data_IF_705651562399
#
_entry.id   IF_705651562399
#
_cell.length_a   1.000
_cell.length_b   1.000
_cell.length_c   1.000
_cell.angle_alpha   90.00
_cell.angle_beta   90.00
_cell.angle_gamma   90.00
#
_symmetry.space_group_name_H-M   'P 1'
#
loop_
_entity.id
_entity.type
_entity.pdbx_description
1 polymer ?
#
# COMPACT_ATOMS: atom_id res chain seq x y z
N UNK A 1 10.14 1.95 8.25
CA UNK A 1 8.95 1.53 9.25
C UNK A 1 7.83 1.74 9.69
N UNK A 2 8.40 2.37 10.76
CA UNK A 2 6.87 3.62 11.17
C UNK A 2 5.76 3.97 10.43
N UNK A 3 6.52 4.71 8.89
CA UNK A 3 5.28 5.69 7.97
C UNK A 3 4.47 4.34 7.46
N UNK A 4 5.07 2.92 7.07
CA UNK A 4 4.19 1.69 6.44
C UNK A 4 3.02 1.55 7.75
N UNK A 5 3.19 1.83 8.82
CA UNK A 5 2.65 1.06 9.85
C UNK A 5 1.41 2.46 10.20
N UNK A 6 1.60 3.53 10.05
CA UNK A 6 1.24 4.78 10.33
C UNK A 6 0.09 4.76 8.35
N UNK A 7 0.69 4.23 7.51
CA UNK A 7 -0.32 4.19 6.47
C UNK A 7 -1.31 2.86 6.53
N UNK A 8 -1.10 1.99 6.87
CA UNK A 8 -1.76 1.02 7.58
C UNK A 8 -2.79 1.00 8.41
N UNK A 9 -2.98 2.43 9.27
CA UNK A 9 -3.99 2.83 10.12
C UNK A 9 -4.80 4.15 9.72
N UNK A 10 -3.90 4.54 9.06
CA UNK A 10 -4.91 6.03 8.08
C UNK A 10 -5.66 5.71 6.94
N UNK A 11 -4.90 4.75 6.14
CA UNK A 11 -5.31 4.75 4.85
C UNK A 11 -6.10 3.21 4.75
N UNK A 12 -7.01 3.08 4.23
CA UNK A 12 -8.35 2.15 4.21
C UNK A 12 -7.66 1.27 3.15
N UNK A 13 -6.86 1.61 1.72
CA UNK A 13 -6.34 1.21 0.84
C UNK A 13 -4.82 0.26 1.22
N UNK A 14 -4.14 0.92 1.34
CA UNK A 14 -3.03 0.73 2.47
C UNK A 14 -3.40 -0.93 3.03
N UNK A 15 -3.97 -0.84 4.02
CA UNK A 15 -4.95 -1.82 5.35
C UNK A 15 -5.18 -2.98 4.48
N UNK A 16 -6.53 -2.60 3.12
CA UNK A 16 -6.69 -3.92 2.44
C UNK A 16 -5.64 -4.37 1.51
N UNK A 17 -4.77 -3.64 1.24
CA UNK A 17 -3.31 -4.85 0.49
C UNK A 17 -2.57 -5.28 1.51
N UNK A 18 -2.02 -4.80 2.62
CA UNK A 18 -1.56 -5.27 3.70
C UNK A 18 -2.47 -6.82 4.37
N UNK A 19 -3.60 -6.55 4.33
CA UNK A 19 -4.74 -7.56 4.88
C UNK A 19 -4.58 -8.90 3.86
N UNK A 20 -4.40 -8.42 2.36
CA UNK A 20 -4.60 -9.78 1.39
C UNK A 20 -3.67 -9.93 1.54
N UNK A 21 -2.21 -9.99 1.72
CA UNK A 21 -0.89 -10.20 2.28
C UNK A 21 -1.04 -10.94 3.16
N UNK A 22 -1.58 -10.61 4.12
CA UNK A 22 -1.44 -11.68 5.80
C UNK A 22 -2.16 -12.54 5.06
N UNK A 23 -3.61 -12.67 4.51
CA UNK A 23 -4.21 -13.72 3.87
C UNK A 23 -3.82 -14.76 3.13
N UNK A 24 -2.97 -14.38 2.63
CA UNK A 24 -2.37 -15.31 1.32
C UNK A 24 -1.09 -16.12 2.18
N UNK A 25 -0.80 -15.61 3.33
CA UNK A 25 -0.06 -16.66 4.51
C UNK A 25 1.63 -15.88 4.13
N UNK A 26 1.93 -14.97 4.00
CA UNK A 26 2.82 -13.90 4.36
C UNK A 26 3.35 -13.20 5.82
N UNK A 27 4.44 -13.01 6.04
CA UNK A 27 4.57 -12.59 7.52
C UNK A 27 4.18 -11.31 7.70
N UNK A 28 4.15 -10.75 8.67
CA UNK A 28 3.49 -9.68 8.89
C UNK A 28 4.88 -8.61 8.55
N UNK A 29 6.03 -8.96 8.30
CA UNK A 29 7.32 -7.75 8.22
C UNK A 29 7.17 -7.69 6.34
N UNK A 30 7.13 -9.08 5.92
CA UNK A 30 6.97 -9.48 4.34
C UNK A 30 5.66 -8.19 3.81
N UNK A 31 4.39 -8.47 4.25
CA UNK A 31 3.43 -7.34 4.05
C UNK A 31 4.00 -5.80 4.10
N UNK A 32 4.28 -5.51 5.31
CA UNK A 32 5.08 -4.04 5.42
C UNK A 32 5.96 -3.63 4.41
N UNK A 33 6.93 -4.44 3.88
CA UNK A 33 7.85 -3.97 3.18
C UNK A 33 7.19 -3.72 1.88
N UNK A 34 6.54 -5.12 1.69
CA UNK A 34 5.48 -4.58 0.22
C UNK A 34 4.95 -3.39 0.19
N UNK A 35 4.29 -2.93 1.27
CA UNK A 35 3.89 -1.73 1.23
C UNK A 35 4.44 -0.48 1.40
N UNK A 36 5.57 -0.44 1.89
CA UNK A 36 6.19 0.40 1.62
C UNK A 36 7.39 0.16 0.27
N UNK A 37 7.66 -0.76 -0.16
CA UNK A 37 7.89 -1.08 -1.85
C UNK A 37 6.86 -0.42 -3.07
N UNK A 38 5.23 -0.04 -2.71
CA UNK A 38 4.31 0.19 -3.38
C UNK A 38 4.33 1.96 -3.18
N UNK A 39 4.41 2.52 -1.77
CA UNK A 39 4.88 3.69 -1.42
C UNK A 39 5.68 4.45 -2.65
N UNK A 40 7.08 3.75 -2.26
CA UNK A 40 7.94 4.14 -3.14
C UNK A 40 8.14 4.57 -4.44
N UNK A 41 7.48 3.40 -4.79
CA UNK A 41 7.16 3.36 -6.08
C UNK A 41 6.05 4.35 -7.21
N UNK A 42 5.43 4.59 -5.86
CA UNK A 42 4.06 5.27 -6.44
C UNK A 42 4.36 7.30 -6.27
N UNK A 43 5.32 7.24 -5.29
CA UNK A 43 5.96 8.67 -4.75
C UNK A 43 6.73 8.83 -6.08
N UNK A 44 7.87 8.04 -6.60
CA UNK A 44 8.28 8.26 -7.77
C UNK A 44 7.74 8.31 -8.96
N UNK A 45 6.78 7.94 -9.17
CA UNK A 45 5.52 7.66 -10.16
C UNK A 45 5.19 9.14 -10.50
N UNK A 46 4.43 8.99 -9.59
CA UNK A 46 4.09 10.95 -9.27
C UNK A 46 5.07 12.21 -9.65
N UNK A 47 6.10 11.94 -9.22
CA UNK A 47 7.37 12.75 -9.16
C UNK A 47 7.42 13.10 -10.50
N UNK A 48 7.37 11.73 -11.87
CA UNK A 48 7.72 11.30 -12.66
C UNK A 48 7.22 12.19 -13.72
N UNK A 49 5.70 11.96 -13.28
CA UNK A 49 4.22 12.45 -14.27
C UNK A 49 3.81 13.93 -14.20
N UNK A 50 4.59 15.03 -12.93
CA UNK A 50 4.16 15.88 -12.91
C UNK A 50 2.09 15.47 -12.24
N UNK A 51 1.82 14.29 -11.73
CA UNK A 51 0.38 13.96 -11.19
C UNK A 51 0.36 14.14 -9.55
N UNK A 52 -0.51 14.43 -8.91
CA UNK A 52 -1.01 14.75 -7.83
C UNK A 52 -0.66 13.23 -7.09
N UNK A 53 -0.43 13.04 -6.05
CA UNK A 53 -0.31 12.10 -5.57
C UNK A 53 -1.48 11.20 -5.18
N UNK A 54 -2.24 10.28 -6.02
CA UNK A 54 -3.77 9.60 -5.36
C UNK A 54 -3.38 7.80 -4.65
N UNK A 55 -3.45 7.68 -3.33
CA UNK A 55 -3.74 6.66 -2.79
C UNK A 55 -4.63 5.55 -3.68
N UNK A 56 -5.69 6.12 -4.47
CA UNK A 56 -6.79 4.92 -5.13
C UNK A 56 -5.76 4.34 -6.36
N UNK A 57 -5.12 5.01 -6.79
CA UNK A 57 -4.51 4.86 -8.43
C UNK A 57 -2.91 3.97 -7.45
N UNK A 58 -2.45 3.79 -6.61
CA UNK A 58 -1.35 3.77 -6.12
C UNK A 58 -1.73 1.83 -5.60
N UNK A 59 -2.60 1.87 -5.41
CA UNK A 59 -3.69 0.75 -4.85
C UNK A 59 -4.65 0.37 -5.21
N UNK A 60 -4.57 -0.78 -5.99
CA UNK A 60 -5.92 -1.28 -6.99
C UNK A 60 -7.37 -1.54 -6.15
N UNK A 61 -8.37 -1.30 -6.27
CA UNK A 61 -9.64 -1.05 -5.94
C UNK A 61 -9.69 -2.60 -5.47
N UNK A 62 -9.56 -3.76 -6.13
CA UNK A 62 -9.92 -5.14 -5.71
C UNK A 62 -9.04 -5.81 -5.04
N UNK A 63 -8.11 -4.89 -3.89
CA UNK A 63 -7.63 -5.72 -2.54
C UNK A 63 -8.84 -4.86 -1.50
N UNK A 64 -9.64 -4.17 -1.48
CA UNK A 64 -10.86 -3.50 -0.75
C UNK A 64 -12.03 -4.46 -1.06
N UNK A 65 -12.24 -5.12 -2.26
CA UNK A 65 -13.18 -6.46 -2.54
C UNK A 65 -12.83 -7.62 -2.03
N UNK A 66 -11.78 -7.65 -1.27
CA UNK A 66 -11.12 -9.06 -0.56
C UNK A 66 -10.70 -8.94 1.03
N UNK A 67 -10.60 -7.51 1.33
CA UNK A 67 -10.72 -7.44 2.25
C UNK A 67 -11.77 -8.10 3.68
#
# INVERSE_FOLDING_TARGET
>A
YMPALTAVRCDPYAKAFYESLISRGKKKMQAIAAVMRKYLTGIWACMSGDEPFDTAKLFSSEHLRKA
#
